data_IF_820123612953
#
_entry.id   IF_820123612953
#
_cell.length_a   1.000
_cell.length_b   1.000
_cell.length_c   1.000
_cell.angle_alpha   90.00
_cell.angle_beta   90.00
_cell.angle_gamma   90.00
#
_symmetry.space_group_name_H-M   'P 1'
#
loop_
_entity.id
_entity.type
_entity.pdbx_description
1 polymer ?
#
# COMPACT_ATOMS: atom_id res chain seq x y z
N UNK A 1 -44.74 28.28 -58.70
CA UNK A 1 -43.88 28.40 -60.33
C UNK A 1 -42.33 28.49 -60.09
N UNK A 2 -41.48 27.61 -60.38
CA UNK A 2 -39.85 27.32 -59.90
C UNK A 2 -39.43 28.28 -61.04
N UNK A 3 -38.48 28.93 -60.66
CA UNK A 3 -37.15 29.93 -61.59
C UNK A 3 -35.92 28.98 -61.10
N UNK A 4 -35.14 28.00 -62.18
CA UNK A 4 -33.97 27.02 -62.09
C UNK A 4 -33.03 27.70 -62.12
N UNK A 5 -32.15 29.04 -62.13
CA UNK A 5 -31.06 29.18 -62.55
C UNK A 5 -30.10 29.85 -61.27
N UNK A 6 -29.93 28.98 -60.19
CA UNK A 6 -28.77 29.53 -59.04
C UNK A 6 -28.74 28.21 -57.97
N UNK A 7 -27.75 27.30 -59.05
CA UNK A 7 -26.96 26.29 -59.02
C UNK A 7 -25.77 27.01 -57.39
N UNK A 8 -26.20 26.86 -56.59
CA UNK A 8 -24.54 27.27 -55.58
C UNK A 8 -23.92 25.70 -55.83
N UNK A 9 -22.48 25.34 -56.48
CA UNK A 9 -21.81 24.53 -56.37
C UNK A 9 -21.38 24.75 -54.74
N UNK A 10 -21.68 24.15 -53.52
CA UNK A 10 -20.86 23.62 -52.57
C UNK A 10 -20.03 22.47 -52.51
N UNK A 11 -18.87 23.07 -52.30
CA UNK A 11 -17.74 21.75 -52.43
C UNK A 11 -17.62 20.94 -51.25
N UNK A 12 -18.32 20.13 -50.72
CA UNK A 12 -17.76 19.18 -49.57
C UNK A 12 -16.56 18.80 -49.78
N UNK A 13 -16.12 18.49 -48.97
CA UNK A 13 -14.95 18.51 -48.62
C UNK A 13 -15.25 16.72 -48.88
N UNK A 14 -13.88 16.28 -49.15
CA UNK A 14 -14.01 14.33 -49.54
C UNK A 14 -13.47 13.99 -47.94
N UNK A 15 -14.89 13.22 -47.33
CA UNK A 15 -14.22 12.32 -45.95
C UNK A 15 -12.77 11.30 -45.57
N UNK A 16 -12.47 11.20 -45.12
CA UNK A 16 -10.39 10.29 -44.71
C UNK A 16 -11.21 9.16 -45.36
N UNK A 17 -10.22 9.03 -45.86
CA UNK A 17 -9.85 7.41 -47.02
C UNK A 17 -9.66 6.38 -46.16
N UNK A 18 -10.56 5.16 -45.81
CA UNK A 18 -10.38 4.33 -44.87
C UNK A 18 -8.98 3.62 -45.30
N UNK A 19 -8.22 3.73 -44.48
CA UNK A 19 -6.70 3.04 -44.70
C UNK A 19 -6.83 1.44 -44.62
N UNK A 20 -6.11 0.50 -45.94
CA UNK A 20 -6.53 -0.51 -46.11
C UNK A 20 -5.72 -0.97 -44.81
N UNK A 21 -7.17 -1.82 -44.21
CA UNK A 21 -6.58 -3.02 -43.50
C UNK A 21 -5.32 -3.94 -43.98
N UNK A 22 -4.17 -4.08 -42.92
CA UNK A 22 -3.26 -4.85 -43.46
C UNK A 22 -3.32 -6.33 -43.02
N UNK A 23 -3.34 -7.14 -43.77
CA UNK A 23 -3.49 -8.73 -43.97
C UNK A 23 -2.71 -9.62 -42.74
N UNK A 24 -3.19 -9.78 -41.85
CA UNK A 24 -2.38 -10.04 -40.84
C UNK A 24 -1.97 -11.75 -40.77
N UNK A 25 -3.15 -12.22 -41.75
CA UNK A 25 -3.09 -13.54 -42.11
C UNK A 25 -1.54 -14.30 -42.31
N UNK A 26 -0.53 -13.34 -42.78
CA UNK A 26 1.14 -13.85 -42.53
C UNK A 26 1.59 -14.31 -41.35
N UNK A 27 1.31 -13.86 -40.19
CA UNK A 27 1.89 -13.93 -38.82
C UNK A 27 1.45 -15.14 -38.39
N UNK A 28 0.81 -16.44 -39.08
CA UNK A 28 0.40 -17.50 -38.47
C UNK A 28 1.90 -18.23 -37.95
N UNK A 29 1.77 -18.77 -36.84
CA UNK A 29 2.83 -19.03 -35.52
C UNK A 29 3.62 -20.65 -36.42
N UNK A 30 4.68 -20.80 -36.30
CA UNK A 30 5.44 -22.29 -36.29
C UNK A 30 4.85 -23.16 -35.45
N UNK A 31 4.90 -24.41 -36.13
CA UNK A 31 4.34 -25.55 -34.66
C UNK A 31 5.34 -25.65 -33.97
N UNK A 32 4.98 -25.06 -32.30
CA UNK A 32 6.10 -25.64 -31.07
C UNK A 32 6.16 -27.22 -31.29
N UNK A 33 7.15 -27.46 -32.01
CA UNK A 33 7.53 -29.08 -32.13
C UNK A 33 8.93 -29.08 -30.67
N UNK A 34 8.57 -29.49 -29.43
CA UNK A 34 9.22 -29.72 -28.33
C UNK A 34 8.86 -29.22 -27.23
N UNK A 35 7.92 -29.63 -26.81
CA UNK A 35 6.75 -29.60 -25.33
C UNK A 35 6.78 -30.86 -25.16
N UNK A 36 7.81 -31.57 -24.13
CA UNK A 36 7.43 -32.67 -22.97
C UNK A 36 5.93 -32.48 -22.79
N UNK A 37 4.45 -33.24 -23.27
CA UNK A 37 3.56 -33.03 -22.16
C UNK A 37 3.66 -33.56 -20.69
N UNK A 38 3.61 -32.53 -19.79
CA UNK A 38 3.29 -33.54 -18.85
C UNK A 38 2.24 -34.13 -18.13
N UNK A 39 2.40 -35.44 -17.49
CA UNK A 39 1.04 -35.87 -17.29
C UNK A 39 0.13 -35.41 -16.23
N UNK A 40 -0.53 -35.08 -16.52
CA UNK A 40 -2.42 -35.44 -16.07
C UNK A 40 -2.44 -35.84 -14.73
N UNK A 41 -2.67 -35.25 -13.67
CA UNK A 41 -2.91 -36.05 -12.41
C UNK A 41 -4.10 -36.79 -12.43
N UNK A 42 -3.90 -37.98 -11.60
CA UNK A 42 -5.16 -38.52 -11.95
C UNK A 42 -6.09 -38.53 -11.10
N UNK A 43 -7.43 -38.89 -11.01
CA UNK A 43 -8.41 -38.35 -10.11
C UNK A 43 -8.13 -39.34 -9.11
N UNK A 44 -8.50 -38.76 -7.34
CA UNK A 44 -8.46 -39.09 -6.35
C UNK A 44 -9.64 -40.16 -6.60
N UNK A 45 -9.49 -41.39 -5.59
CA UNK A 45 -10.20 -42.24 -5.54
C UNK A 45 -11.59 -41.67 -4.62
N UNK A 46 -12.71 -42.50 -4.74
CA UNK A 46 -14.07 -41.51 -3.75
C UNK A 46 -13.70 -42.63 -2.69
N UNK A 47 -14.05 -41.91 -1.85
CA UNK A 47 -13.79 -42.28 -0.10
C UNK A 47 -14.91 -43.00 0.64
N UNK A 48 -16.17 -44.11 -0.28
CA UNK A 48 -16.96 -44.36 0.28
C UNK A 48 -16.55 -46.23 0.03
N UNK A 49 -15.32 -46.35 -0.71
CA UNK A 49 -15.15 -47.74 -0.40
C UNK A 49 -13.93 -48.77 0.53
N UNK A 50 -14.02 -48.17 1.56
CA UNK A 50 -13.58 -48.75 2.84
C UNK A 50 -14.39 -49.28 3.87
N UNK A 51 -15.20 -50.22 3.52
CA UNK A 51 -15.35 -51.40 4.55
C UNK A 51 -15.72 -52.65 4.12
N UNK A 52 -14.56 -53.15 4.20
CA UNK A 52 -15.32 -54.62 4.68
C UNK A 52 -13.89 -55.98 4.84
N UNK A 53 -13.60 -56.56 5.13
CA UNK A 53 -13.29 -58.12 5.60
C UNK A 53 -11.70 -57.36 6.20
N UNK A 54 -10.97 -58.37 6.65
CA UNK A 54 -11.30 -59.48 7.98
C UNK A 54 -10.12 -60.79 7.80
N UNK A 55 -9.51 -61.04 9.27
CA UNK A 55 -8.79 -62.13 9.53
C UNK A 55 -6.95 -62.28 8.88
N UNK A 56 -6.06 -62.48 9.46
CA UNK A 56 -5.82 -63.20 10.87
C UNK A 56 -4.46 -63.83 10.79
N UNK A 57 -4.14 -64.17 11.93
CA UNK A 57 -2.75 -64.71 12.87
C UNK A 57 -2.19 -63.38 13.40
N UNK A 58 -1.28 -63.91 14.80
CA UNK A 58 -1.20 -65.04 15.50
C UNK A 58 -0.06 -64.18 16.86
N UNK A 59 -0.51 -64.16 18.13
CA UNK A 59 -1.00 -65.23 19.47
C UNK A 59 0.54 -64.94 19.93
N UNK A 60 1.12 -64.57 21.07
CA UNK A 60 1.44 -64.71 22.25
C UNK A 60 1.57 -63.40 23.32
N UNK A 61 1.16 -64.24 24.55
CA UNK A 61 1.19 -63.84 25.93
C UNK A 61 0.42 -62.51 26.52
N UNK A 62 0.01 -62.78 27.25
CA UNK A 62 -0.15 -62.93 29.23
C UNK A 62 0.33 -61.97 29.94
N UNK A 63 -0.37 -61.07 30.43
CA UNK A 63 -1.01 -61.45 31.84
C UNK A 63 -2.42 -60.59 32.16
N UNK A 64 -2.75 -61.07 32.35
CA UNK A 64 -4.23 -60.33 33.58
C UNK A 64 -3.85 -59.46 34.87
N UNK A 65 -3.64 -58.27 35.16
CA UNK A 65 -4.35 -57.92 36.39
C UNK A 65 -5.36 -56.84 36.27
N UNK A 66 -6.04 -56.78 37.34
CA UNK A 66 -7.09 -56.37 37.68
C UNK A 66 -7.42 -54.83 38.14
N UNK A 67 -8.08 -54.00 38.19
CA UNK A 67 -8.46 -53.07 38.79
C UNK A 67 -8.22 -51.77 39.54
N UNK A 68 -8.78 -51.00 39.64
CA UNK A 68 -8.13 -49.78 40.15
C UNK A 68 -9.11 -47.94 39.86
N UNK A 69 -10.44 -48.40 40.26
CA UNK A 69 -11.48 -47.36 40.66
C UNK A 69 -10.30 -46.21 41.31
N UNK A 70 -9.79 -45.13 40.58
CA UNK A 70 -8.98 -44.13 40.91
C UNK A 70 -10.16 -42.58 40.98
N UNK A 71 -10.54 -42.59 42.34
CA UNK A 71 -11.47 -41.25 42.03
C UNK A 71 -9.73 -40.10 42.67
N UNK A 72 -10.40 -39.04 41.69
CA UNK A 72 -9.11 -38.44 41.84
C UNK A 72 -9.50 -36.83 41.24
N UNK A 73 -9.47 -36.37 42.23
CA UNK A 73 -9.96 -34.65 42.29
C UNK A 73 -10.03 -33.94 41.53
N UNK A 74 -11.28 -33.18 41.22
CA UNK A 74 -11.23 -31.95 40.47
C UNK A 74 -10.84 -30.97 41.03
N UNK A 75 -9.69 -30.90 40.26
CA UNK A 75 -8.53 -29.14 40.43
C UNK A 75 -8.97 -28.63 39.67
N UNK A 76 -10.32 -27.47 40.50
CA UNK A 76 -10.65 -26.01 40.32
C UNK A 76 -8.78 -25.41 39.57
N UNK A 77 -8.58 -25.65 38.18
CA UNK A 77 -8.00 -24.57 37.93
C UNK A 77 -8.27 -23.52 37.62
N UNK A 78 -7.87 -22.62 38.60
CA UNK A 78 -7.91 -21.03 38.11
C UNK A 78 -7.40 -20.74 37.11
N UNK A 79 -8.27 -21.18 35.95
CA UNK A 79 -7.97 -20.41 34.60
C UNK A 79 -8.41 -19.29 34.40
N UNK A 80 -7.32 -18.57 34.66
CA UNK A 80 -7.00 -17.01 33.57
C UNK A 80 -7.65 -15.68 33.97
N UNK A 81 -7.35 -15.41 35.48
CA UNK A 81 -7.31 -14.12 35.81
C UNK A 81 -6.19 -13.40 36.23
N UNK A 82 -5.44 -12.74 35.49
CA UNK A 82 -4.38 -12.78 35.77
C UNK A 82 -3.51 -11.90 34.45
N UNK A 83 -3.95 -12.07 33.11
CA UNK A 83 -3.65 -11.56 31.79
C UNK A 83 -3.26 -10.20 31.12
N UNK A 84 -4.38 -9.35 32.25
CA UNK A 84 -5.49 -8.42 31.98
C UNK A 84 -5.03 -6.72 31.65
N UNK A 85 -3.73 -6.86 32.52
CA UNK A 85 -3.14 -5.69 32.86
C UNK A 85 -1.50 -5.25 32.45
N UNK A 86 -1.14 -6.35 31.58
CA UNK A 86 0.04 -6.31 31.20
C UNK A 86 0.11 -5.27 30.13
N UNK A 87 0.67 -4.12 29.72
CA UNK A 87 1.12 -2.96 28.44
C UNK A 87 1.04 -3.80 27.27
N UNK A 88 0.69 -3.69 26.63
CA UNK A 88 1.07 -4.35 24.93
C UNK A 88 1.90 -4.00 24.48
N UNK A 89 3.07 -4.71 24.56
CA UNK A 89 4.29 -4.06 23.47
C UNK A 89 3.96 -3.16 22.83
N UNK A 90 4.53 -2.18 22.34
CA UNK A 90 4.97 -1.24 21.52
C UNK A 90 4.89 -2.00 20.03
N UNK A 91 4.87 -1.45 18.78
CA UNK A 91 5.24 -2.14 17.83
C UNK A 91 6.64 -1.20 17.56
N UNK A 92 7.42 -2.09 17.09
CA UNK A 92 8.54 -1.79 16.80
C UNK A 92 9.04 -1.02 15.88
N UNK A 93 8.16 -0.74 15.01
CA UNK A 93 8.49 0.16 13.63
C UNK A 93 8.06 1.70 14.13
N UNK A 94 7.40 1.89 15.50
CA UNK A 94 7.40 3.04 16.02
C UNK A 94 8.61 3.64 16.98
N UNK A 95 9.86 2.86 17.00
CA UNK A 95 10.48 2.77 18.52
C UNK A 95 10.86 4.27 18.22
N UNK A 96 11.39 4.73 17.59
CA UNK A 96 12.15 5.86 16.98
C UNK A 96 11.43 7.06 17.09
N UNK A 97 9.98 6.81 16.60
CA UNK A 97 9.02 7.77 16.75
C UNK A 97 8.75 8.43 18.04
N UNK A 98 8.59 9.99 17.86
CA UNK A 98 8.20 10.92 18.85
C UNK A 98 6.98 11.47 19.01
N UNK A 99 6.73 11.79 17.46
CA UNK A 99 5.62 12.65 17.34
C UNK A 99 4.84 11.88 16.34
N UNK A 100 3.47 12.29 15.96
CA UNK A 100 2.79 11.84 15.16
C UNK A 100 1.42 12.52 14.92
N UNK A 101 0.94 12.94 13.82
CA UNK A 101 -0.36 13.92 13.54
C UNK A 101 -1.40 13.53 13.19
N UNK A 102 -2.50 13.56 13.96
CA UNK A 102 -4.13 13.36 13.84
C UNK A 102 -4.32 12.94 12.11
N UNK A 103 -5.03 12.02 11.91
CA UNK A 103 -5.80 11.31 10.83
C UNK A 103 -7.24 11.46 10.86
N UNK A 104 -7.89 10.73 11.80
CA UNK A 104 -8.87 10.76 12.51
C UNK A 104 -9.05 10.04 14.16
N UNK A 105 -10.39 10.85 14.35
CA UNK A 105 -10.56 10.30 15.96
C UNK A 105 -12.13 9.98 16.41
N UNK A 106 -12.04 8.55 16.51
CA UNK A 106 -13.57 7.84 16.86
C UNK A 106 -13.34 8.23 18.55
N UNK A 107 -14.29 9.90 18.91
CA UNK A 107 -14.42 9.68 20.29
C UNK A 107 -15.21 8.80 21.03
N UNK A 108 -16.36 8.27 20.48
CA UNK A 108 -16.75 7.22 21.01
C UNK A 108 -16.02 6.08 21.56
N UNK A 109 -15.07 5.23 20.53
CA UNK A 109 -14.31 4.08 20.91
C UNK A 109 -13.28 4.87 22.04
N UNK A 110 -12.64 6.31 21.80
CA UNK A 110 -11.76 6.46 22.36
C UNK A 110 -10.24 6.19 21.58
N UNK A 111 -10.79 6.27 20.59
CA UNK A 111 -9.42 5.42 19.59
C UNK A 111 -9.13 6.77 18.33
N UNK A 112 -8.04 7.19 18.59
CA UNK A 112 -7.63 7.99 17.41
C UNK A 112 -6.42 7.48 16.44
N UNK A 113 -6.55 7.45 15.21
CA UNK A 113 -5.57 6.94 13.96
C UNK A 113 -4.58 8.20 13.84
N UNK A 114 -3.44 7.55 13.18
CA UNK A 114 -2.09 9.08 13.65
C UNK A 114 -1.21 8.78 12.51
N UNK A 115 -0.21 9.90 11.71
CA UNK A 115 0.34 9.44 10.90
C UNK A 115 2.26 9.91 11.72
N UNK A 116 2.73 8.29 11.59
CA UNK A 116 4.05 9.14 12.08
C UNK A 116 4.76 10.21 11.44
N UNK A 117 5.75 10.95 12.02
CA UNK A 117 6.30 12.35 11.45
C UNK A 117 7.50 12.11 10.59
N UNK A 118 8.41 10.47 10.88
CA UNK A 118 9.61 10.20 10.19
C UNK A 118 9.41 9.03 8.81
N UNK A 119 8.69 8.17 9.54
CA UNK A 119 8.28 6.54 8.76
C UNK A 119 7.17 6.94 7.61
N UNK A 120 6.45 7.71 8.23
CA UNK A 120 4.94 8.35 7.43
C UNK A 120 4.37 7.06 7.62
N UNK A 121 4.18 6.04 9.05
CA UNK A 121 3.51 4.91 9.65
C UNK A 121 2.60 5.09 10.07
N UNK A 122 0.80 4.69 9.98
CA UNK A 122 0.29 5.05 10.49
C UNK A 122 -0.09 4.06 11.83
N UNK A 123 -0.44 3.92 12.70
CA UNK A 123 -0.66 3.52 13.93
C UNK A 123 -2.04 4.02 14.53
N UNK A 124 -2.63 3.22 15.67
CA UNK A 124 -3.81 3.57 16.40
C UNK A 124 -3.15 3.44 17.58
N UNK A 125 -3.74 4.77 18.54
CA UNK A 125 -3.94 5.17 19.83
C UNK A 125 -4.83 5.26 20.57
N UNK A 126 -4.81 4.63 21.44
CA UNK A 126 -5.65 5.07 22.63
C UNK A 126 -5.95 6.57 23.37
N UNK A 127 -6.72 7.09 23.14
CA UNK A 127 -6.99 8.83 23.63
C UNK A 127 -6.98 8.62 25.13
N UNK A 128 -6.52 9.76 25.74
CA UNK A 128 -6.97 10.10 27.11
C UNK A 128 -8.25 10.84 26.67
N UNK A 129 -7.95 11.85 25.93
CA UNK A 129 -9.47 13.03 26.04
C UNK A 129 -10.42 12.43 25.51
N UNK A 130 -11.79 12.51 25.66
CA UNK A 130 -13.70 12.22 25.54
C UNK A 130 -13.58 13.54 24.73
N UNK A 131 -12.68 14.76 24.56
CA UNK A 131 -12.95 15.38 23.39
C UNK A 131 -12.56 15.40 22.16
N UNK A 132 -13.27 15.92 20.78
CA UNK A 132 -12.67 16.14 19.88
C UNK A 132 -10.94 16.72 19.76
N UNK A 133 -10.24 15.67 18.93
CA UNK A 133 -9.31 16.77 18.73
C UNK A 133 -9.09 17.03 17.01
N UNK A 134 -8.25 18.39 16.77
CA UNK A 134 -8.62 18.66 15.15
C UNK A 134 -7.20 17.72 14.40
N UNK A 135 -7.70 17.77 13.24
CA UNK A 135 -7.20 16.67 12.87
C UNK A 135 -5.76 17.42 11.78
N UNK A 136 -4.77 16.64 11.60
CA UNK A 136 -3.49 17.13 11.64
C UNK A 136 -2.40 18.07 13.31
N UNK A 137 -3.42 17.92 14.10
CA UNK A 137 -2.95 18.24 15.31
C UNK A 137 -1.52 16.97 15.56
N UNK A 138 -0.60 17.79 16.01
CA UNK A 138 0.39 17.14 16.26
C UNK A 138 0.53 16.49 17.74
N UNK A 139 0.76 15.27 17.82
CA UNK A 139 0.73 14.54 18.91
C UNK A 139 2.01 13.46 19.83
N UNK A 140 2.33 13.77 20.86
CA UNK A 140 3.63 13.09 21.18
C UNK A 140 3.33 11.81 21.72
N UNK A 141 3.79 10.78 20.66
CA UNK A 141 4.13 9.34 20.62
C UNK A 141 5.25 8.63 21.45
N UNK A 142 5.89 9.67 21.58
CA UNK A 142 7.50 9.06 21.91
C UNK A 142 7.71 8.41 23.51
N UNK A 143 8.87 7.69 23.86
CA UNK A 143 8.90 6.77 25.00
C UNK A 143 9.01 7.49 26.11
N UNK A 144 8.86 8.30 26.50
CA UNK A 144 8.31 9.22 27.66
C UNK A 144 6.81 9.55 27.59
N UNK A 145 6.53 8.30 28.68
CA UNK A 145 4.90 8.51 29.00
C UNK A 145 4.55 9.11 29.85
N UNK A 146 5.30 10.10 30.43
CA UNK A 146 4.98 11.37 31.13
C UNK A 146 4.38 12.85 30.33
N UNK A 147 5.44 12.96 29.08
CA UNK A 147 5.08 13.53 28.11
C UNK A 147 4.02 13.70 27.09
N UNK A 148 3.16 12.30 27.15
CA UNK A 148 1.73 12.29 26.57
C UNK A 148 0.59 12.32 27.02
N UNK A 149 0.24 13.84 27.03
CA UNK A 149 -0.65 14.58 26.88
C UNK A 149 -1.65 13.58 26.54
N UNK A 150 -2.34 13.32 25.31
CA UNK A 150 -3.35 13.08 24.72
C UNK A 150 -3.78 11.47 24.85
N UNK A 151 -2.34 11.20 25.06
CA UNK A 151 -2.13 9.80 24.52
C UNK A 151 -2.24 8.61 26.16
N UNK A 152 -3.23 7.63 25.78
CA UNK A 152 -2.82 6.68 26.75
C UNK A 152 -1.76 5.19 26.51
N UNK A 153 -1.45 5.00 25.41
CA UNK A 153 -1.31 4.17 25.01
C UNK A 153 -1.56 3.60 23.63
N UNK A 154 -0.75 3.04 22.65
CA UNK A 154 -0.41 2.75 21.36
C UNK A 154 -0.97 1.22 21.30
N UNK A 155 -2.36 0.94 20.46
CA UNK A 155 -2.80 -0.13 20.31
C UNK A 155 -2.45 -1.39 19.21
N UNK A 156 -1.41 -0.60 18.36
CA UNK A 156 -0.95 -1.19 16.98
C UNK A 156 -0.78 -0.47 16.22
N UNK A 157 -0.76 -1.02 14.87
CA UNK A 157 -0.25 -0.36 13.39
C UNK A 157 -1.79 -0.31 12.78
N UNK A 158 -2.30 0.71 12.05
CA UNK A 158 -3.08 1.13 11.83
C UNK A 158 -3.03 0.29 10.29
N UNK A 159 -4.43 -0.27 9.62
CA UNK A 159 -5.13 -0.75 8.89
C UNK A 159 -5.47 -0.09 7.36
N UNK A 160 -5.24 0.60 6.55
CA UNK A 160 -5.72 1.17 5.62
C UNK A 160 -6.95 1.05 5.20
N UNK A 161 -7.51 -0.42 5.29
CA UNK A 161 -8.73 -0.88 4.82
C UNK A 161 -9.57 -0.33 5.70
N UNK A 162 -9.50 -0.26 7.43
CA UNK A 162 -10.27 -0.26 8.32
C UNK A 162 -10.76 1.28 8.57
N UNK A 163 -9.55 2.08 7.82
CA UNK A 163 -9.75 3.81 7.64
C UNK A 163 -10.95 4.09 7.73
N UNK A 164 -11.66 5.33 8.12
CA UNK A 164 -12.79 5.44 7.19
C UNK A 164 -12.58 6.56 6.30
N UNK A 165 -14.44 6.57 5.01
CA UNK A 165 -13.71 7.03 4.39
C UNK A 165 -13.18 8.65 4.44
N UNK A 166 -13.19 9.40 5.36
CA UNK A 166 -12.70 10.69 5.59
C UNK A 166 -11.17 11.00 5.67
N UNK A 167 -10.93 9.86 6.43
CA UNK A 167 -9.65 9.25 6.98
C UNK A 167 -8.73 9.28 5.40
N UNK A 168 -9.70 8.34 4.55
CA UNK A 168 -8.27 7.81 3.28
C UNK A 168 -8.68 9.11 2.30
N UNK A 169 -9.93 10.14 2.71
CA UNK A 169 -9.86 11.49 1.72
C UNK A 169 -8.87 12.66 2.08
N UNK A 170 -8.69 12.52 3.82
CA UNK A 170 -7.78 13.54 4.44
C UNK A 170 -6.01 13.24 4.03
N UNK A 171 -5.81 11.54 3.30
CA UNK A 171 -4.43 11.19 3.95
C UNK A 171 -3.52 11.91 2.51
N UNK A 172 -4.25 12.06 1.91
CA UNK A 172 -3.37 13.11 0.10
C UNK A 172 -2.71 14.14 1.37
N UNK A 173 -3.31 14.83 1.50
CA UNK A 173 -3.40 16.55 2.32
C UNK A 173 -2.28 16.07 3.10
N UNK A 174 -2.75 15.21 4.58
CA UNK A 174 -1.55 15.08 5.55
C UNK A 174 -0.34 14.25 4.99
N UNK A 175 0.11 13.38 4.24
CA UNK A 175 0.84 13.25 3.20
C UNK A 175 2.03 14.10 2.55
N UNK A 176 0.97 14.91 2.29
CA UNK A 176 1.44 16.43 1.37
C UNK A 176 1.98 17.41 2.47
N UNK A 177 1.73 17.50 3.30
CA UNK A 177 2.27 18.36 4.56
C UNK A 177 3.45 17.46 4.77
N UNK A 178 3.56 16.64 5.45
CA UNK A 178 5.20 15.64 5.28
C UNK A 178 5.93 15.67 4.33
N UNK A 179 5.69 15.79 3.18
CA UNK A 179 6.36 15.77 1.98
C UNK A 179 6.74 17.27 2.28
N UNK A 180 6.39 18.49 2.06
CA UNK A 180 6.18 19.81 2.27
C UNK A 180 7.70 20.25 3.47
N UNK A 181 7.34 19.89 5.02
CA UNK A 181 8.01 19.62 5.78
C UNK A 181 9.75 18.94 5.45
N UNK A 182 9.85 18.43 4.66
CA UNK A 182 10.77 17.62 4.39
C UNK A 182 11.12 17.47 2.87
N UNK A 183 10.65 18.83 2.55
CA UNK A 183 11.19 19.41 0.92
C UNK A 183 12.34 18.83 0.78
N UNK A 184 13.38 20.10 1.02
CA UNK A 184 14.89 19.54 0.92
C UNK A 184 15.23 18.15 0.61
N UNK A 185 15.04 17.46 1.68
CA UNK A 185 15.35 15.81 1.61
C UNK A 185 14.45 15.15 0.35
N UNK A 186 13.36 15.28 -0.01
CA UNK A 186 12.73 14.84 -1.40
C UNK A 186 13.06 15.77 -2.50
N UNK A 187 13.61 16.79 -3.29
CA UNK A 187 14.73 17.21 -3.57
C UNK A 187 15.65 16.83 -4.12
N UNK A 188 16.53 16.28 -2.74
CA UNK A 188 17.98 16.04 -2.92
C UNK A 188 17.80 14.62 -3.27
N UNK A 189 16.63 13.80 -2.78
CA UNK A 189 16.96 11.77 -2.66
C UNK A 189 15.92 11.50 -3.80
N UNK A 190 14.83 12.61 -4.62
CA UNK A 190 14.38 11.89 -4.99
C UNK A 190 14.56 12.99 -6.30
N UNK A 191 13.82 14.43 -6.87
CA UNK A 191 13.94 15.23 -7.66
C UNK A 191 15.50 15.15 -8.70
N UNK A 192 16.31 15.67 -7.46
CA UNK A 192 17.94 15.88 -8.35
C UNK A 192 18.83 14.64 -8.73
N UNK A 193 18.25 13.33 -8.23
CA UNK A 193 19.05 11.91 -8.08
C UNK A 193 18.02 11.10 -9.46
N UNK A 194 16.85 11.80 -9.79
CA UNK A 194 15.74 10.74 -10.93
C UNK A 194 16.64 10.73 -11.68
N UNK A 195 16.70 9.01 -13.20
CA UNK A 195 17.63 8.86 -13.73
C UNK A 195 16.80 8.50 -14.67
N UNK A 196 17.01 7.78 -15.80
CA UNK A 196 16.40 6.67 -16.22
C UNK A 196 16.80 5.53 -15.82
N UNK A 197 15.58 4.73 -15.51
CA UNK A 197 15.08 3.28 -15.34
C UNK A 197 15.24 2.49 -16.41
N UNK A 198 14.83 2.27 -16.95
CA UNK A 198 15.12 1.81 -18.43
C UNK A 198 15.18 2.48 -19.83
N UNK A 199 15.39 2.26 -21.07
CA UNK A 199 15.47 3.01 -22.23
C UNK A 199 14.67 3.50 -22.82
N UNK A 200 13.08 3.08 -21.88
CA UNK A 200 12.04 3.29 -22.62
C UNK A 200 11.44 4.55 -21.35
N UNK A 201 11.69 4.70 -19.84
CA UNK A 201 11.34 4.66 -19.08
C UNK A 201 12.06 5.84 -17.90
N UNK A 202 11.55 6.93 -17.56
CA UNK A 202 12.22 7.43 -16.36
C UNK A 202 11.63 7.74 -15.12
N UNK A 203 12.41 7.72 -13.69
CA UNK A 203 11.99 7.51 -12.55
C UNK A 203 10.62 8.65 -11.99
N UNK A 204 10.92 9.95 -12.84
CA UNK A 204 9.80 10.63 -12.99
C UNK A 204 8.32 10.55 -13.76
N UNK A 205 8.39 9.52 -14.13
CA UNK A 205 7.18 9.00 -14.75
C UNK A 205 6.44 7.87 -13.39
N UNK A 206 7.15 7.52 -12.57
CA UNK A 206 6.48 7.03 -11.59
C UNK A 206 5.56 7.41 -10.45
N UNK A 207 6.05 9.15 -10.53
CA UNK A 207 5.03 10.08 -10.10
C UNK A 207 3.52 10.07 -10.74
N UNK A 208 2.38 9.71 -9.99
CA UNK A 208 0.88 10.14 -10.75
C UNK A 208 0.86 11.51 -11.86
N UNK A 209 0.10 11.18 -12.68
CA UNK A 209 0.02 11.93 -13.58
C UNK A 209 1.83 12.89 -14.51
N UNK A 210 2.31 12.18 -14.18
CA UNK A 210 3.37 12.45 -15.23
C UNK A 210 3.69 11.45 -16.18
N UNK A 211 3.53 11.78 -17.49
CA UNK A 211 3.85 10.92 -18.38
C UNK A 211 5.29 11.05 -19.09
N UNK A 212 5.68 10.36 -20.27
CA UNK A 212 7.39 10.67 -20.84
C UNK A 212 7.44 12.31 -21.69
N UNK A 213 6.23 13.19 -21.79
CA UNK A 213 6.30 14.18 -22.08
C UNK A 213 6.99 15.70 -20.47
N UNK A 214 5.99 15.08 -19.72
CA UNK A 214 6.20 15.76 -18.27
C UNK A 214 7.30 15.73 -17.78
N UNK A 215 8.16 14.10 -17.51
CA UNK A 215 8.80 13.89 -17.35
C UNK A 215 10.39 14.17 -18.32
N UNK A 216 10.47 14.46 -19.06
CA UNK A 216 11.41 15.01 -20.31
C UNK A 216 11.40 16.74 -19.90
N UNK A 217 10.43 17.09 -19.94
CA UNK A 217 10.02 18.68 -19.92
C UNK A 217 11.09 18.98 -17.59
N UNK A 218 10.91 17.93 -17.04
CA UNK A 218 11.58 17.99 -15.95
C UNK A 218 12.61 17.75 -15.61
N UNK A 219 12.92 16.69 -16.88
CA UNK A 219 14.56 16.80 -17.01
C UNK A 219 15.51 17.82 -17.47
N UNK A 220 14.94 18.51 -18.38
CA UNK A 220 14.94 19.65 -19.21
C UNK A 220 15.44 21.11 -18.34
N UNK A 221 14.33 20.90 -17.41
CA UNK A 221 14.71 21.85 -15.93
C UNK A 221 15.50 21.74 -15.37
N UNK A 222 15.65 20.74 -14.68
CA UNK A 222 16.85 20.19 -14.23
C UNK A 222 18.04 20.52 -14.79
N UNK A 223 18.47 19.87 -15.98
CA UNK A 223 19.33 20.07 -16.65
C UNK A 223 20.22 21.69 -16.52
N UNK A 224 19.37 22.93 -16.41
CA UNK A 224 19.26 23.67 -17.05
C UNK A 224 19.74 24.73 -15.88
N UNK A 225 20.12 24.07 -14.62
CA UNK A 225 20.32 24.58 -13.69
C UNK A 225 20.95 23.52 -12.60
N UNK A 226 21.46 22.40 -13.39
CA UNK A 226 21.90 21.69 -12.69
C UNK A 226 21.69 20.47 -11.42
N UNK A 227 21.34 21.35 -10.46
CA UNK A 227 20.44 20.54 -9.69
C UNK A 227 19.19 22.07 -8.75
N UNK A 228 18.17 21.21 -8.75
CA UNK A 228 17.00 22.35 -7.95
C UNK A 228 17.15 22.38 -6.29
N UNK A 229 17.81 23.56 -6.15
CA UNK A 229 18.44 24.21 -4.89
C UNK A 229 16.77 24.01 -3.48
N UNK A 230 15.17 23.95 -3.78
CA UNK A 230 14.34 23.78 -3.50
C UNK A 230 13.03 23.49 -4.03
N UNK A 231 11.85 22.79 -3.54
CA UNK A 231 10.89 22.15 -3.85
C UNK A 231 10.04 23.49 -4.73
N UNK A 232 10.39 24.66 -4.16
CA UNK A 232 9.81 26.23 -4.91
C UNK A 232 10.17 26.05 -6.10
N UNK A 233 11.42 26.41 -6.07
CA UNK A 233 12.71 25.85 -7.45
C UNK A 233 12.27 25.07 -8.79
N UNK A 234 12.18 23.61 -7.96
CA UNK A 234 11.47 22.53 -9.08
C UNK A 234 10.08 22.69 -9.53
N UNK A 235 9.17 23.13 -8.63
CA UNK A 235 7.45 23.40 -8.96
C UNK A 235 7.52 24.82 -10.17
N UNK A 236 8.64 25.85 -10.05
CA UNK A 236 8.34 26.78 -10.79
C UNK A 236 9.13 26.87 -12.36
N UNK A 237 10.61 26.08 -12.27
CA UNK A 237 10.96 25.43 -13.54
C UNK A 237 10.22 24.32 -14.42
N UNK A 238 9.72 23.59 -13.64
CA UNK A 238 9.13 22.29 -14.10
C UNK A 238 7.64 22.27 -14.49
N UNK A 239 6.83 23.17 -14.13
CA UNK A 239 5.56 23.55 -13.41
C UNK A 239 4.38 22.61 -13.38
N UNK A 240 4.94 22.19 -12.24
CA UNK A 240 4.64 21.22 -11.38
C UNK A 240 4.29 21.53 -9.67
N UNK A 241 3.46 20.60 -9.59
CA UNK A 241 3.21 20.16 -7.87
C UNK A 241 4.17 19.12 -7.32
N UNK A 242 5.38 19.38 -7.26
CA UNK A 242 6.34 18.01 -6.87
C UNK A 242 6.24 17.77 -5.41
N UNK A 243 5.17 18.03 -4.30
CA UNK A 243 5.05 17.87 -3.05
C UNK A 243 3.46 16.93 -3.09
N UNK A 244 2.84 17.66 -3.71
CA UNK A 244 1.45 16.58 -4.00
C UNK A 244 1.70 15.47 -4.86
N UNK A 245 2.11 15.64 -5.99
CA UNK A 245 2.73 14.57 -6.71
C UNK A 245 3.22 13.17 -5.92
N UNK A 246 4.49 13.36 -4.86
CA UNK A 246 4.84 12.85 -4.71
C UNK A 246 4.25 12.12 -3.34
N UNK A 247 3.66 12.83 -2.93
CA UNK A 247 2.10 12.42 -2.07
C UNK A 247 1.18 11.67 -2.55
N UNK A 248 0.82 12.01 -3.30
CA UNK A 248 -0.23 10.79 -3.97
C UNK A 248 0.61 9.60 -4.67
N UNK A 249 1.59 9.38 -5.13
CA UNK A 249 2.75 8.32 -4.89
C UNK A 249 2.93 7.33 -3.76
N UNK A 250 2.89 8.11 -2.87
CA UNK A 250 3.22 7.21 -1.50
C UNK A 250 1.86 7.21 -1.24
N UNK A 251 0.73 7.70 -1.17
CA UNK A 251 -0.41 6.95 -0.74
C UNK A 251 -0.83 6.16 -1.56
N UNK A 252 -0.86 6.15 -3.15
CA UNK A 252 -1.09 4.88 -3.87
C UNK A 252 -0.26 3.48 -3.74
N UNK A 253 1.05 3.74 -3.21
CA UNK A 253 1.85 2.77 -2.50
C UNK A 253 1.37 1.81 -1.66
N UNK A 254 0.68 2.80 -0.83
CA UNK A 254 0.20 2.32 0.48
C UNK A 254 -1.01 1.36 0.54
N UNK A 255 -1.52 2.02 -0.21
CA UNK A 255 -3.32 1.13 -0.47
C UNK A 255 -2.93 -0.15 -1.43
N UNK A 256 -1.82 -0.01 -2.55
CA UNK A 256 -1.45 -1.08 -3.62
C UNK A 256 0.17 -1.51 -3.39
N UNK A 257 0.40 -2.54 -2.64
CA UNK A 257 1.79 -2.71 -2.16
C UNK A 257 2.33 -3.80 -3.85
N UNK A 258 2.09 -3.74 -4.51
CA UNK A 258 1.89 -4.52 -5.80
C UNK A 258 3.11 -3.33 -6.84
N UNK A 259 2.41 -2.30 -6.71
CA UNK A 259 3.20 -0.91 -7.48
C UNK A 259 4.60 -0.90 -7.06
N UNK A 260 4.98 -1.26 -8.24
CA UNK A 260 6.73 -1.22 -8.41
C UNK A 260 7.41 -0.61 -9.45
N UNK A 261 8.54 -0.12 -8.92
CA UNK A 261 9.40 0.36 -8.00
C UNK A 261 8.51 1.47 -6.74
N UNK A 262 9.00 1.04 -5.24
CA UNK A 262 8.11 0.97 -4.41
C UNK A 262 9.09 2.93 -3.47
N UNK A 263 8.65 3.96 -4.18
CA UNK A 263 9.36 5.15 -3.83
C UNK A 263 9.35 5.13 -2.08
N UNK A 264 8.77 4.94 -1.57
CA UNK A 264 8.36 4.67 -0.26
C UNK A 264 9.79 3.72 0.90
N UNK A 265 9.58 3.05 0.06
CA UNK A 265 10.89 1.93 0.55
C UNK A 265 12.60 2.58 0.78
N UNK A 266 12.63 3.49 -0.65
CA UNK A 266 13.25 4.20 -1.34
C UNK A 266 13.87 5.60 -0.19
N UNK A 267 12.73 6.18 0.35
CA UNK A 267 13.04 7.59 0.84
C UNK A 267 12.43 7.39 2.04
N UNK A 268 11.71 6.58 2.54
CA UNK A 268 11.74 6.42 4.13
C UNK A 268 12.43 5.41 4.76
N UNK A 269 12.28 5.76 6.19
CA UNK A 269 12.43 7.31 6.77
C UNK A 269 12.98 8.02 6.26
N UNK A 270 12.86 9.56 6.48
CA UNK A 270 13.66 10.54 6.60
C UNK A 270 14.52 10.64 7.71
N UNK A 271 15.91 10.05 7.42
CA UNK A 271 16.41 10.52 8.54
C UNK A 271 17.35 11.84 8.44
N UNK A 272 17.32 12.91 9.42
CA UNK A 272 17.15 13.85 10.03
C UNK A 272 18.66 14.02 10.03
#
# INVERSE_FOLDING_TARGET
>A
MSDPRRRRQIKSPSGPRKKTTQDLSKYWSAPTTGRQEVPKPEPKPDPSQQRKQGGQRGGRGGERRQGGRGQGNRGQGNRGQGRQNQPRPEPKELKDESWARLLEHDVKGGVATVMAEKSLMFCRLKMKASELIPINQRIYIGKDRSKRTEVLGILGMAHLDKMSNMARQDMPSLVQMFVEEHGQYFVDEFYNKAGPMSLKQHSYELLPDVGPVKARNMVKARDGVGVFASMDELNALAKIKGAELLAQRFVEEMEDKSLVPRLTELLLPVEA
#
